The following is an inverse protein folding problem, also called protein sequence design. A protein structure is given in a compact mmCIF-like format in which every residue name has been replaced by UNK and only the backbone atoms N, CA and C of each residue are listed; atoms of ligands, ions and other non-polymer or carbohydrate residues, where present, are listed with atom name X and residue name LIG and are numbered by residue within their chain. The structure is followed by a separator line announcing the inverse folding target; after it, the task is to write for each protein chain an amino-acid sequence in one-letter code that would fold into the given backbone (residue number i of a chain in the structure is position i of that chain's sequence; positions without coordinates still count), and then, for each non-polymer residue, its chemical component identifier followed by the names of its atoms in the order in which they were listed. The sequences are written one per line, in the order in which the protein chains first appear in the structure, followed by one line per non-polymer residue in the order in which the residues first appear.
data_IF_304979534159
#
_entry.id   IF_304979534159
#
_cell.length_a   1.000
_cell.length_b   1.000
_cell.length_c   1.000
_cell.angle_alpha   90.00
_cell.angle_beta   90.00
_cell.angle_gamma   90.00
#
_symmetry.space_group_name_H-M   'P 1'
#
loop_
_entity.id
_entity.type
_entity.pdbx_description
1 polymer ?
#
# COMPACT_ATOMS: atom_id res chain seq x y z
N UNK A 1 -14.01 -46.44 -49.29
CA UNK A 1 -13.13 -47.00 -47.99
C UNK A 1 -12.45 -46.18 -47.70
N UNK A 2 -11.44 -45.57 -48.52
CA UNK A 2 -10.25 -44.73 -47.84
C UNK A 2 -11.25 -43.23 -47.67
N UNK A 3 -12.04 -42.50 -48.41
CA UNK A 3 -12.88 -41.72 -48.34
C UNK A 3 -13.81 -42.18 -46.77
N UNK A 4 -14.14 -42.73 -46.36
CA UNK A 4 -14.75 -43.27 -45.32
C UNK A 4 -14.02 -43.46 -44.37
N UNK A 5 -12.98 -43.74 -44.33
CA UNK A 5 -11.73 -43.53 -43.37
C UNK A 5 -11.09 -42.04 -42.91
N UNK A 6 -10.95 -41.42 -44.20
CA UNK A 6 -10.93 -40.33 -43.68
C UNK A 6 -11.85 -39.13 -42.81
N UNK A 7 -12.87 -38.99 -43.78
CA UNK A 7 -14.36 -38.44 -43.00
C UNK A 7 -14.24 -39.17 -41.80
N UNK A 8 -13.95 -39.39 -41.03
CA UNK A 8 -14.31 -40.57 -39.77
C UNK A 8 -13.37 -39.77 -38.93
N UNK A 9 -11.89 -39.76 -39.58
CA UNK A 9 -10.63 -38.58 -38.90
C UNK A 9 -11.02 -37.63 -39.08
N UNK A 10 -11.78 -36.84 -40.00
CA UNK A 10 -11.83 -35.31 -40.15
C UNK A 10 -12.59 -35.41 -38.55
N UNK A 11 -13.92 -36.08 -39.00
CA UNK A 11 -14.99 -35.89 -37.68
C UNK A 11 -14.33 -36.13 -36.36
N UNK A 12 -13.39 -36.95 -36.07
CA UNK A 12 -12.85 -37.18 -35.17
C UNK A 12 -11.57 -35.82 -34.31
N UNK A 13 -10.90 -35.63 -35.77
CA UNK A 13 -10.42 -34.34 -35.34
C UNK A 13 -11.59 -32.91 -35.29
N UNK A 14 -12.58 -32.70 -35.74
CA UNK A 14 -13.07 -31.81 -35.32
C UNK A 14 -13.52 -31.62 -34.28
N UNK A 15 -13.57 -32.77 -33.41
CA UNK A 15 -14.38 -33.11 -32.35
C UNK A 15 -13.50 -32.23 -30.89
N UNK A 16 -12.26 -32.80 -31.40
CA UNK A 16 -10.84 -32.83 -30.47
C UNK A 16 -10.95 -31.28 -30.45
N UNK A 17 -10.78 -30.42 -31.64
CA UNK A 17 -11.19 -29.15 -32.11
C UNK A 17 -11.80 -28.14 -31.32
N UNK A 18 -13.44 -28.90 -31.26
CA UNK A 18 -14.74 -27.80 -30.77
C UNK A 18 -13.81 -28.26 -29.19
N UNK A 19 -13.56 -29.73 -28.47
CA UNK A 19 -13.51 -29.53 -26.96
C UNK A 19 -11.82 -28.84 -26.63
N UNK A 20 -11.15 -28.43 -27.76
CA UNK A 20 -10.19 -27.30 -27.20
C UNK A 20 -10.20 -26.25 -27.11
N UNK A 21 -11.42 -25.61 -28.46
CA UNK A 21 -11.85 -24.13 -28.19
C UNK A 21 -12.65 -23.93 -27.21
N UNK A 22 -13.73 -25.42 -26.81
CA UNK A 22 -14.30 -24.61 -25.18
C UNK A 22 -13.71 -24.52 -24.20
N UNK A 23 -12.27 -25.32 -24.25
CA UNK A 23 -11.03 -25.29 -23.13
C UNK A 23 -10.64 -24.04 -23.03
N UNK A 24 -10.24 -23.31 -24.36
CA UNK A 24 -9.35 -21.94 -24.05
C UNK A 24 -10.69 -20.82 -24.07
N UNK A 25 -11.49 -21.27 -24.16
CA UNK A 25 -12.79 -20.25 -23.81
C UNK A 25 -12.98 -20.07 -22.18
N UNK A 26 -12.85 -21.33 -21.63
CA UNK A 26 -12.94 -21.19 -20.16
C UNK A 26 -11.90 -20.50 -19.72
N UNK A 27 -10.60 -20.61 -20.34
CA UNK A 27 -9.28 -20.70 -19.71
C UNK A 27 -9.30 -18.40 -19.96
N UNK A 28 -9.62 -18.30 -20.98
CA UNK A 28 -9.60 -17.04 -21.09
C UNK A 28 -10.78 -16.23 -20.91
N UNK A 29 -11.92 -16.95 -20.01
CA UNK A 29 -12.58 -16.29 -19.08
C UNK A 29 -11.74 -16.38 -17.91
N UNK A 30 -11.35 -17.33 -17.20
CA UNK A 30 -10.29 -17.30 -16.28
C UNK A 30 -9.60 -15.89 -16.56
N UNK A 31 -8.40 -15.93 -17.12
CA UNK A 31 -7.65 -14.73 -17.24
C UNK A 31 -8.36 -13.52 -17.19
N UNK A 32 -9.45 -13.55 -18.06
CA UNK A 32 -10.05 -11.69 -17.54
C UNK A 32 -10.60 -11.34 -16.54
N UNK A 33 -10.95 -12.62 -15.92
CA UNK A 33 -11.24 -12.14 -14.36
C UNK A 33 -9.85 -11.94 -13.75
N UNK A 34 -8.98 -12.74 -13.83
CA UNK A 34 -7.35 -12.47 -13.12
C UNK A 34 -7.29 -11.48 -13.41
N UNK A 35 -7.48 -10.65 -14.84
CA UNK A 35 -6.62 -9.47 -15.18
C UNK A 35 -7.60 -8.16 -13.96
N UNK A 36 -8.82 -8.44 -14.51
CA UNK A 36 -9.69 -7.58 -13.54
C UNK A 36 -9.17 -7.46 -12.16
N UNK A 37 -9.35 -8.70 -11.26
CA UNK A 37 -9.17 -8.71 -9.83
C UNK A 37 -7.42 -7.48 -10.00
N UNK A 38 -6.47 -8.18 -10.77
CA UNK A 38 -5.22 -7.66 -10.73
C UNK A 38 -5.26 -5.92 -10.81
N UNK A 39 -6.30 -5.77 -11.41
CA UNK A 39 -6.41 -3.98 -11.98
C UNK A 39 -6.88 -3.78 -10.71
N UNK A 40 -7.89 -3.94 -10.06
CA UNK A 40 -8.53 -3.63 -8.75
C UNK A 40 -7.69 -3.86 -7.73
N UNK A 41 -6.60 -5.00 -7.56
CA UNK A 41 -5.82 -4.75 -6.53
C UNK A 41 -4.74 -3.73 -6.41
N UNK A 42 -4.45 -3.51 -8.05
CA UNK A 42 -3.51 -2.45 -8.37
C UNK A 42 -4.12 -1.17 -8.26
N UNK A 43 -5.09 -0.66 -8.02
CA UNK A 43 -6.23 0.72 -7.89
C UNK A 43 -5.62 0.48 -6.46
N UNK A 44 -6.11 -0.60 -5.19
CA UNK A 44 -5.97 -0.22 -3.69
C UNK A 44 -5.08 -0.18 -3.93
N UNK A 45 -3.98 -0.81 -4.19
CA UNK A 45 -2.62 -0.30 -3.87
C UNK A 45 -2.07 1.15 -3.85
N UNK A 46 -2.07 1.49 -5.10
CA UNK A 46 -2.46 2.97 -5.47
C UNK A 46 -2.97 4.12 -4.34
N UNK A 47 -4.21 3.65 -3.81
CA UNK A 47 -4.82 3.81 -2.80
C UNK A 47 -4.39 4.10 -1.55
N UNK A 48 -3.61 2.63 -1.26
CA UNK A 48 -2.94 3.03 -0.05
C UNK A 48 -1.44 3.78 0.13
N UNK A 49 -0.86 3.94 -1.16
CA UNK A 49 0.38 4.54 -1.25
C UNK A 49 -0.07 6.11 -0.65
N UNK A 50 -1.10 6.44 -1.26
CA UNK A 50 -1.31 8.08 -1.32
C UNK A 50 -1.78 8.28 0.17
N UNK A 51 -2.25 6.99 0.50
CA UNK A 51 -2.86 6.73 2.19
C UNK A 51 -1.17 7.36 3.02
N UNK A 52 -0.35 6.53 2.94
CA UNK A 52 0.35 6.14 3.87
C UNK A 52 1.73 7.28 3.25
N UNK A 53 1.34 7.66 2.23
CA UNK A 53 2.01 9.41 1.79
C UNK A 53 1.87 10.44 2.69
N UNK A 54 -0.09 10.23 3.00
CA UNK A 54 -0.47 11.57 3.87
C UNK A 54 -0.11 11.64 5.36
N UNK A 55 -0.17 10.17 5.69
CA UNK A 55 0.38 9.71 6.99
C UNK A 55 1.53 10.07 7.26
N UNK A 56 2.50 9.82 6.50
CA UNK A 56 4.24 10.12 6.68
C UNK A 56 4.38 11.75 6.19
N UNK A 57 3.68 12.12 5.64
CA UNK A 57 3.42 13.90 5.74
C UNK A 57 3.21 14.49 7.11
N UNK A 58 2.01 13.68 7.50
CA UNK A 58 1.27 14.12 8.88
C UNK A 58 2.42 14.04 9.92
N UNK A 59 2.94 12.85 10.22
CA UNK A 59 4.44 12.11 11.10
C UNK A 59 4.99 13.23 10.89
N UNK A 60 5.68 13.58 10.06
CA UNK A 60 6.52 14.74 9.59
C UNK A 60 6.51 16.30 10.62
N UNK A 61 5.43 16.33 10.27
CA UNK A 61 4.77 17.58 10.85
C UNK A 61 4.92 18.02 12.12
N UNK A 62 4.17 16.42 12.43
CA UNK A 62 4.34 16.22 14.36
C UNK A 62 5.22 15.90 14.64
N UNK A 63 6.59 15.45 13.85
CA UNK A 63 8.06 15.38 15.13
C UNK A 63 8.56 16.37 14.54
N UNK A 64 8.50 17.49 13.63
CA UNK A 64 8.74 19.09 14.03
C UNK A 64 7.80 19.93 14.68
N UNK A 65 6.71 19.37 15.27
CA UNK A 65 6.13 19.88 16.26
C UNK A 65 6.49 19.40 17.46
N UNK A 66 6.61 18.09 17.54
CA UNK A 66 7.20 17.76 19.27
C UNK A 66 9.24 17.95 19.66
N UNK A 67 9.71 18.50 18.23
CA UNK A 67 10.99 19.07 18.05
C UNK A 67 10.80 20.56 18.87
N UNK A 68 10.04 20.80 18.43
CA UNK A 68 9.88 22.82 18.77
C UNK A 68 9.27 22.55 19.90
N UNK A 69 8.74 21.84 20.59
CA UNK A 69 7.90 21.74 22.10
C UNK A 69 9.12 21.44 22.91
N UNK A 70 9.71 20.54 22.56
CA UNK A 70 11.21 20.00 23.21
C UNK A 70 12.12 21.29 23.51
N UNK A 71 12.55 22.02 22.57
CA UNK A 71 13.18 23.13 22.57
C UNK A 71 12.56 24.13 23.41
N UNK A 72 11.44 24.08 23.41
CA UNK A 72 10.23 25.27 24.31
C UNK A 72 10.92 25.22 25.97
N UNK A 73 10.40 23.59 25.75
CA UNK A 73 10.47 22.71 27.47
C UNK A 73 11.75 23.00 27.79
N UNK A 74 13.11 22.79 27.22
CA UNK A 74 14.86 23.14 27.05
C UNK A 74 14.53 24.17 28.02
N UNK A 75 14.07 25.32 27.80
CA UNK A 75 14.42 27.04 27.86
C UNK A 75 13.37 27.05 29.02
N UNK A 76 12.09 26.88 28.82
CA UNK A 76 11.37 26.72 29.79
C UNK A 76 11.50 25.97 31.44
N UNK A 77 12.83 25.73 31.61
CA UNK A 77 13.62 24.56 32.12
C UNK A 77 14.70 25.49 32.71
N UNK A 78 15.43 26.00 31.73
CA UNK A 78 15.98 26.78 32.18
C UNK A 78 16.35 28.12 32.78
N UNK A 79 15.55 28.41 32.54
CA UNK A 79 14.52 29.69 32.56
C UNK A 79 14.03 29.66 34.72
N UNK A 80 13.61 28.27 34.59
CA UNK A 80 12.97 28.27 35.79
C UNK A 80 14.06 27.68 36.56
N UNK A 81 15.14 27.21 36.31
CA UNK A 81 16.39 27.16 37.24
C UNK A 81 17.25 28.62 37.79
N UNK A 82 17.10 29.44 36.78
CA UNK A 82 17.68 30.35 37.14
C UNK A 82 16.53 31.65 38.48
N UNK A 83 15.41 31.28 37.85
CA UNK A 83 14.39 31.65 38.88
C UNK A 83 14.71 31.40 40.31
N UNK A 84 15.25 29.53 40.44
CA UNK A 84 15.32 29.52 41.94
C UNK A 84 16.88 30.15 42.34
N UNK A 85 17.36 30.03 41.42
CA UNK A 85 18.93 30.50 41.56
C UNK A 85 18.99 31.75 42.25
N UNK A 86 18.43 32.59 41.62
CA UNK A 86 17.78 34.21 42.49
C UNK A 86 16.83 34.32 43.98
N UNK A 87 16.06 33.41 43.43
CA UNK A 87 15.35 33.51 44.84
C UNK A 87 16.21 32.76 46.06
N UNK A 88 17.08 31.42 45.35
CA UNK A 88 18.45 30.82 46.82
C UNK A 88 18.98 31.70 47.06
N UNK A 89 19.63 32.81 46.15
CA UNK A 89 20.60 34.10 46.60
C UNK A 89 19.93 35.06 47.12
N UNK A 90 18.63 35.60 46.80
CA UNK A 90 18.01 36.24 47.88
C UNK A 90 17.70 35.67 48.94
N UNK A 91 17.54 34.65 49.39
CA UNK A 91 17.71 34.09 50.92
C UNK A 91 18.35 34.19 51.80
N UNK A 92 20.23 33.46 51.10
CA UNK A 92 21.16 33.54 51.22
C UNK A 92 21.60 35.19 51.92
N UNK A 93 21.24 36.10 50.87
CA UNK A 93 21.70 37.15 51.03
C UNK A 93 20.72 38.23 52.18
N UNK A 94 19.44 37.54 52.46
CA UNK A 94 19.03 37.70 53.24
C UNK A 94 19.28 37.45 55.39
#
# INVERSE_FOLDING_TARGET
RQIETTINQISEISTMIAGAVEEQNAATGEISRNVAETAQGTAEVSANITSVSVVAEESARTAARTQEASVALGHEARRLGEAVERFLARLRGA
#
